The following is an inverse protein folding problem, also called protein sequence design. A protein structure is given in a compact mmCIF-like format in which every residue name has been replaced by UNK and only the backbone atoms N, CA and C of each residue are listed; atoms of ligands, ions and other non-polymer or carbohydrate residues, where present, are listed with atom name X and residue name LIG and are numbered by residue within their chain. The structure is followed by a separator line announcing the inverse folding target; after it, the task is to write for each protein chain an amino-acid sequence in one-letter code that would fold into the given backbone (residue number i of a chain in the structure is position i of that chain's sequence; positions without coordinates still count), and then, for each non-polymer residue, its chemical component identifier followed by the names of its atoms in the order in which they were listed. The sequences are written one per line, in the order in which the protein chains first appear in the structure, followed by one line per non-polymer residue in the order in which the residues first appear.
data_IF_906599074209
#
_entry.id   IF_906599074209
#
_cell.length_a   1.000
_cell.length_b   1.000
_cell.length_c   1.000
_cell.angle_alpha   90.00
_cell.angle_beta   90.00
_cell.angle_gamma   90.00
#
_symmetry.space_group_name_H-M   'P 1'
#
loop_
_entity.id
_entity.type
_entity.pdbx_description
1 polymer ?
#
# COMPACT_ATOMS: atom_id res chain seq x y z
N UNK A 1 -2.10 -8.60 19.51
CA UNK A 1 -2.99 -7.39 19.12
C UNK A 1 -3.76 -7.39 20.51
N UNK A 2 -3.32 -5.67 20.79
CA UNK A 2 -4.61 -5.72 22.23
C UNK A 2 -5.19 -4.65 21.57
N UNK A 3 -6.70 -4.22 21.95
CA UNK A 3 -7.68 -3.48 22.04
C UNK A 3 -7.47 -2.74 22.86
N UNK A 4 -7.27 -1.17 22.40
CA UNK A 4 -7.38 0.01 22.99
C UNK A 4 -8.26 0.72 22.62
N UNK A 5 -9.54 1.41 23.13
CA UNK A 5 -10.31 1.95 23.08
C UNK A 5 -10.85 1.75 21.83
N UNK A 6 -11.57 0.21 21.82
CA UNK A 6 -12.14 0.11 20.19
C UNK A 6 -10.85 -0.21 18.95
N UNK A 7 -9.89 -0.19 19.13
CA UNK A 7 -8.90 0.30 18.03
C UNK A 7 -7.81 -1.07 18.00
N UNK A 8 -7.97 -1.37 17.35
CA UNK A 8 -6.58 -2.80 17.61
C UNK A 8 -5.05 -2.23 17.15
N UNK A 9 -4.19 -2.69 17.75
CA UNK A 9 -2.72 -2.08 17.90
C UNK A 9 -2.37 -3.67 18.29
N UNK A 10 -1.03 -3.08 17.37
CA UNK A 10 -0.10 -3.96 17.63
C UNK A 10 1.23 -3.59 18.35
N UNK A 11 1.40 -4.74 19.05
CA UNK A 11 2.87 -5.11 20.49
C UNK A 11 3.83 -4.78 19.50
N UNK A 12 4.70 -4.40 19.37
CA UNK A 12 6.28 -4.84 18.80
C UNK A 12 6.96 -4.82 19.55
N UNK A 13 8.10 -5.48 20.03
CA UNK A 13 9.18 -5.77 21.24
C UNK A 13 10.19 -5.05 20.10
N UNK A 14 10.76 -4.09 20.62
CA UNK A 14 12.52 -3.42 19.72
C UNK A 14 13.38 -3.83 20.85
N UNK A 15 13.70 -5.09 20.84
CA UNK A 15 14.69 -5.28 22.03
C UNK A 15 14.37 -4.80 23.25
N UNK A 16 14.87 -4.12 24.13
CA UNK A 16 14.49 -4.29 25.80
C UNK A 16 12.70 -3.00 25.54
N UNK A 17 12.37 -2.43 24.76
CA UNK A 17 11.36 -1.51 24.45
C UNK A 17 10.07 -2.15 23.92
N UNK A 18 8.85 -2.03 24.51
CA UNK A 18 7.66 -2.43 24.19
C UNK A 18 6.86 -1.13 23.83
N UNK A 19 6.88 -1.39 21.83
CA UNK A 19 5.99 -0.17 21.24
C UNK A 19 4.32 -0.38 21.00
N UNK A 20 3.59 0.07 21.20
CA UNK A 20 1.99 0.35 20.12
C UNK A 20 2.14 0.82 19.15
N UNK A 21 1.75 0.07 17.85
CA UNK A 21 1.88 0.79 16.84
C UNK A 21 0.35 0.30 16.48
N UNK A 22 -0.01 1.49 15.70
CA UNK A 22 -1.18 1.45 14.55
C UNK A 22 -1.42 1.15 13.53
N UNK A 23 -2.41 -0.11 13.26
CA UNK A 23 -2.16 -0.97 11.93
C UNK A 23 -2.14 0.61 10.59
N UNK A 24 -2.84 1.80 11.15
CA UNK A 24 -2.40 2.90 9.89
C UNK A 24 -0.90 3.12 9.74
N UNK A 25 -0.04 3.46 11.00
CA UNK A 25 1.51 3.77 11.32
C UNK A 25 1.90 2.29 10.61
N UNK A 26 1.46 0.79 10.94
CA UNK A 26 1.95 -0.20 9.96
C UNK A 26 1.85 -0.15 7.98
N UNK A 27 0.56 0.39 7.63
CA UNK A 27 0.50 0.42 6.72
C UNK A 27 1.82 1.65 6.03
N UNK A 28 1.73 3.03 6.96
CA UNK A 28 2.68 4.04 6.05
C UNK A 28 4.11 3.52 6.20
N UNK A 29 4.46 2.62 7.42
CA UNK A 29 6.35 2.12 7.19
C UNK A 29 5.62 0.94 6.19
N UNK A 30 5.18 0.02 5.68
CA UNK A 30 5.16 -0.52 4.13
C UNK A 30 5.36 0.39 3.05
N UNK A 31 3.98 1.37 3.16
CA UNK A 31 4.71 2.26 1.89
C UNK A 31 5.94 2.77 1.97
N UNK A 32 6.57 3.33 2.65
CA UNK A 32 7.79 3.79 2.84
C UNK A 32 9.01 2.76 2.29
N UNK A 33 8.82 1.62 2.88
CA UNK A 33 9.87 0.69 1.89
C UNK A 33 9.67 0.61 0.69
N UNK A 34 8.58 0.35 0.23
CA UNK A 34 7.91 -0.05 -0.85
C UNK A 34 8.39 0.94 -1.95
N UNK A 35 8.52 2.85 -1.52
CA UNK A 35 8.72 3.63 -2.08
C UNK A 35 10.15 3.63 -2.49
N UNK A 36 11.10 3.20 -1.02
CA UNK A 36 12.22 2.94 -1.16
C UNK A 36 12.83 2.20 -2.24
N UNK A 37 12.15 1.20 -2.20
CA UNK A 37 12.56 -0.43 -3.27
C UNK A 37 12.28 0.06 -4.55
N UNK A 38 11.10 0.54 -4.85
CA UNK A 38 10.71 1.13 -6.24
C UNK A 38 12.03 2.29 -6.72
N UNK A 39 12.41 3.21 -5.80
CA UNK A 39 13.22 4.68 -5.64
C UNK A 39 14.65 3.60 -6.21
N UNK A 40 15.03 2.88 -5.67
CA UNK A 40 16.29 2.20 -6.00
C UNK A 40 16.00 1.35 -6.78
N UNK A 41 15.13 0.88 -7.52
CA UNK A 41 14.90 0.16 -8.43
C UNK A 41 14.76 0.84 -9.88
N UNK A 42 14.24 2.31 -10.17
CA UNK A 42 14.38 2.88 -11.28
C UNK A 42 15.59 4.14 -11.06
N UNK A 43 16.44 4.04 -10.07
CA UNK A 43 16.89 5.25 -9.59
C UNK A 43 16.59 6.83 -9.73
N UNK A 44 15.36 6.78 -9.46
CA UNK A 44 14.41 8.38 -9.66
C UNK A 44 13.42 8.24 -8.62
N UNK A 45 13.44 9.69 -7.91
CA UNK A 45 12.43 9.65 -7.15
C UNK A 45 10.65 9.30 -7.78
N UNK A 46 10.07 8.67 -6.42
CA UNK A 46 8.89 8.09 -7.31
C UNK A 46 7.94 9.13 -6.04
N UNK A 47 6.76 9.78 -6.54
CA UNK A 47 6.08 10.05 -6.13
C UNK A 47 4.73 9.84 -5.94
N UNK A 48 4.42 9.86 -7.46
CA UNK A 48 2.74 9.37 -7.54
C UNK A 48 2.89 7.86 -7.95
N UNK A 49 0.86 7.46 -7.23
CA UNK A 49 1.13 5.57 -7.27
C UNK A 49 -0.38 5.72 -7.54
N UNK A 50 -0.71 4.63 -8.35
CA UNK A 50 -2.06 3.86 -8.27
C UNK A 50 -2.21 2.30 -7.51
N UNK A 51 -2.81 2.83 -6.30
CA UNK A 51 -2.72 1.40 -5.43
C UNK A 51 -4.16 0.54 -5.41
N UNK A 52 -4.24 -0.92 -5.40
CA UNK A 52 -5.04 -1.63 -5.24
C UNK A 52 -6.02 -1.91 -3.81
N UNK A 53 -7.12 -1.95 -4.04
CA UNK A 53 -7.92 -2.18 -2.91
C UNK A 53 -9.15 -3.67 -3.27
N UNK A 54 -9.20 -4.40 -1.80
CA UNK A 54 -10.06 -5.25 -1.96
C UNK A 54 -11.47 -4.76 -2.22
N UNK A 55 -12.42 -5.49 -2.32
CA UNK A 55 -14.01 -5.22 -3.09
C UNK A 55 -14.39 -4.78 -1.60
N UNK A 56 -14.62 -5.37 -0.73
CA UNK A 56 -15.05 -5.07 0.38
C UNK A 56 -14.57 -4.50 1.59
N UNK A 57 -13.41 -3.49 0.87
CA UNK A 57 -13.44 -2.45 1.71
C UNK A 57 -14.15 -1.33 2.10
N UNK A 58 -14.15 -1.14 3.53
CA UNK A 58 -15.21 0.09 3.53
C UNK A 58 -14.71 1.81 2.77
N UNK A 59 -15.46 2.55 2.68
CA UNK A 59 -15.14 3.87 2.55
C UNK A 59 -13.97 4.75 3.86
N UNK A 60 -14.57 4.07 4.62
CA UNK A 60 -13.51 4.75 5.95
C UNK A 60 -12.39 3.95 5.73
N UNK A 61 -11.99 2.46 5.21
CA UNK A 61 -10.74 2.21 5.73
C UNK A 61 -9.91 2.09 4.31
N UNK A 62 -10.70 2.64 3.16
CA UNK A 62 -10.01 3.20 2.10
C UNK A 62 -9.63 4.58 1.87
N UNK A 63 -9.95 5.13 3.01
CA UNK A 63 -9.50 7.18 3.53
C UNK A 63 -8.18 6.55 4.42
N UNK A 64 -8.37 5.21 5.10
CA UNK A 64 -7.54 5.45 5.86
C UNK A 64 -5.99 4.86 5.34
N UNK A 65 -6.51 4.21 4.39
CA UNK A 65 -5.10 3.66 3.57
C UNK A 65 -4.34 5.08 2.90
N UNK A 66 -5.57 5.67 1.90
CA UNK A 66 -5.00 6.95 1.11
C UNK A 66 -3.89 7.75 1.82
N UNK A 67 -4.54 7.75 3.33
CA UNK A 67 -4.13 8.91 4.04
C UNK A 67 -2.47 8.51 4.83
N UNK A 68 -2.62 7.05 5.52
CA UNK A 68 -1.17 6.60 5.06
C UNK A 68 0.09 6.39 4.26
N UNK A 69 -0.83 6.34 2.90
CA UNK A 69 -0.29 6.31 1.81
C UNK A 69 0.77 8.03 1.12
N UNK A 70 0.09 8.60 2.10
CA UNK A 70 -0.04 10.07 1.83
C UNK A 70 1.36 10.83 2.88
N UNK A 71 0.77 10.28 3.96
CA UNK A 71 1.21 10.12 4.91
C UNK A 71 3.20 9.54 4.75
N UNK A 72 3.60 9.21 4.16
CA UNK A 72 4.80 8.27 3.41
C UNK A 72 5.15 8.86 2.44
N UNK A 73 4.71 10.36 2.10
CA UNK A 73 4.92 10.86 0.99
C UNK A 73 4.35 10.73 -0.42
N UNK A 74 3.47 9.97 -0.82
CA UNK A 74 3.36 9.16 -2.13
C UNK A 74 1.75 9.96 -2.19
N UNK A 75 1.64 10.36 -3.48
CA UNK A 75 0.66 11.09 -3.94
C UNK A 75 -0.25 10.00 -4.67
N UNK A 76 -1.56 9.40 -3.95
CA UNK A 76 -2.81 8.88 -4.21
C UNK A 76 -3.49 9.00 -5.73
N UNK A 77 -3.11 8.62 -7.24
CA UNK A 77 -3.82 9.21 -7.95
C UNK A 77 -5.39 8.46 -7.77
N UNK A 78 -5.26 7.26 -7.90
CA UNK A 78 -6.51 6.20 -7.92
C UNK A 78 -6.29 5.19 -6.90
N UNK A 79 -7.27 4.73 -6.39
CA UNK A 79 -7.28 3.66 -5.97
C UNK A 79 -8.63 2.76 -6.52
N UNK A 80 -8.03 0.94 -6.90
CA UNK A 80 -8.31 0.86 -8.02
C UNK A 80 -8.86 -0.71 -7.47
N UNK A 81 -9.82 -1.35 -7.72
CA UNK A 81 -10.44 -2.89 -7.43
C UNK A 81 -9.42 -3.93 -7.82
N UNK A 82 -8.40 -4.56 -6.55
CA UNK A 82 -8.05 -5.48 -6.87
C UNK A 82 -7.61 -6.37 -8.06
N UNK A 83 -9.81 -6.72 -8.40
CA UNK A 83 -10.37 -7.56 -9.55
C UNK A 83 -10.07 -7.24 -10.60
N UNK A 84 -10.43 -6.02 -10.79
CA UNK A 84 -10.40 -5.41 -11.73
C UNK A 84 -8.71 -4.86 -12.33
N UNK A 85 -7.81 -4.89 -11.38
CA UNK A 85 -6.67 -4.23 -11.48
C UNK A 85 -5.78 -5.91 -12.14
N UNK A 86 -6.29 -6.86 -11.88
CA UNK A 86 -5.92 -8.37 -12.60
C UNK A 86 -6.65 -8.69 -13.54
N UNK A 87 -7.71 -7.75 -14.10
CA UNK A 87 -8.49 -8.04 -15.42
C UNK A 87 -7.63 -7.27 -16.31
N UNK A 88 -7.30 -6.37 -15.78
CA UNK A 88 -6.79 -5.08 -17.05
C UNK A 88 -4.49 -5.73 -17.21
N UNK A 89 -3.92 -5.96 -15.90
CA UNK A 89 -2.82 -6.91 -16.30
C UNK A 89 -2.85 -7.68 -17.02
N UNK A 90 -4.35 -8.78 -17.73
CA UNK A 90 -4.21 -10.19 -18.02
C UNK A 90 -4.63 -9.72 -19.58
N UNK A 91 -5.33 -8.85 -19.74
CA UNK A 91 -5.63 -8.15 -20.99
C UNK A 91 -4.28 -7.52 -21.82
N UNK A 92 -3.44 -6.29 -21.08
CA UNK A 92 -2.88 -6.18 -21.24
C UNK A 92 -1.56 -7.07 -21.21
N UNK A 93 -1.39 -7.95 -20.59
CA UNK A 93 -0.20 -8.67 -20.81
C UNK A 93 -0.57 -9.96 -21.73
N UNK A 94 -1.79 -10.15 -22.31
CA UNK A 94 -1.80 -10.95 -23.66
C UNK A 94 -1.79 -10.34 -24.60
N UNK A 95 -1.53 -8.56 -24.59
CA UNK A 95 -1.80 -8.06 -26.09
C UNK A 95 -0.11 -7.56 -25.97
N UNK A 96 0.46 -7.69 -25.29
CA UNK A 96 1.87 -7.78 -25.54
C UNK A 96 2.62 -8.76 -25.55
N UNK A 97 2.10 -9.85 -26.36
CA UNK A 97 2.96 -10.33 -27.37
C UNK A 97 3.19 -10.02 -28.58
N UNK A 98 4.02 -9.41 -28.57
CA UNK A 98 5.27 -8.77 -29.22
C UNK A 98 6.68 -8.48 -28.87
N UNK A 99 6.97 -9.73 -29.19
CA UNK A 99 8.32 -10.24 -28.78
C UNK A 99 8.63 -11.68 -29.24
N UNK A 100 7.81 -12.25 -30.12
CA UNK A 100 7.81 -13.43 -31.30
C UNK A 100 7.33 -13.39 -32.31
N UNK A 101 8.02 -12.30 -33.35
CA UNK A 101 7.53 -12.64 -34.65
C UNK A 101 8.87 -11.96 -35.23
#
# INVERSE_FOLDING_TARGET
VINREERPFYEITTGEHVKYVAPEDAAKLIFKKMRETAQSALGSSVTEVVVTVPFEFAPAQKKALRDAAEGAGLNVLRLIHEPAAALLAYDIGQNCSSGRR
#
